data_IF_628239674263
#
_entry.id   IF_628239674263
#
_cell.length_a   1.000
_cell.length_b   1.000
_cell.length_c   1.000
_cell.angle_alpha   90.00
_cell.angle_beta   90.00
_cell.angle_gamma   90.00
#
_symmetry.space_group_name_H-M   'P 1'
#
loop_
_entity.id
_entity.type
_entity.pdbx_description
1 polymer ?
#
# COMPACT_ATOMS: atom_id res chain seq x y z
N UNK A 1 84.09 29.47 -19.81
CA UNK A 1 83.36 28.38 -19.50
C UNK A 1 82.42 28.81 -18.85
N UNK A 2 81.15 29.48 -20.00
CA UNK A 2 80.13 29.90 -18.84
C UNK A 2 78.95 30.25 -19.76
N UNK A 3 78.79 29.63 -21.21
CA UNK A 3 77.96 29.92 -22.04
C UNK A 3 76.86 28.98 -22.32
N UNK A 4 77.52 28.18 -22.24
CA UNK A 4 76.63 26.54 -22.50
C UNK A 4 75.51 26.09 -21.47
N UNK A 5 75.57 26.86 -20.51
CA UNK A 5 73.88 26.53 -19.15
C UNK A 5 72.93 27.33 -19.61
N UNK A 6 72.99 28.64 -20.18
CA UNK A 6 71.73 29.54 -20.28
C UNK A 6 70.75 28.68 -21.05
N UNK A 7 71.21 28.31 -22.05
CA UNK A 7 70.42 27.95 -23.51
C UNK A 7 69.33 26.34 -22.73
N UNK A 8 69.96 25.50 -22.41
CA UNK A 8 69.29 24.30 -21.89
C UNK A 8 68.27 24.61 -21.22
N UNK A 9 68.01 25.62 -20.31
CA UNK A 9 67.21 25.76 -19.18
C UNK A 9 65.88 27.01 -20.32
N UNK A 10 66.02 27.74 -21.41
CA UNK A 10 65.08 28.30 -21.74
C UNK A 10 64.12 27.31 -22.44
N UNK A 11 64.91 26.45 -23.17
CA UNK A 11 63.83 25.14 -23.87
C UNK A 11 63.35 24.62 -23.00
N UNK A 12 63.69 23.90 -21.88
CA UNK A 12 63.02 23.24 -20.66
C UNK A 12 62.19 24.13 -20.71
N UNK A 13 61.31 25.34 -20.10
CA UNK A 13 60.51 26.27 -19.72
C UNK A 13 59.77 26.64 -20.63
N UNK A 14 59.67 26.49 -22.21
CA UNK A 14 59.25 26.99 -23.06
C UNK A 14 58.21 25.65 -23.30
N UNK A 15 58.93 24.68 -23.27
CA UNK A 15 58.44 23.12 -23.15
C UNK A 15 57.55 22.84 -22.40
N UNK A 16 57.49 22.93 -21.07
CA UNK A 16 56.69 23.52 -19.86
C UNK A 16 55.82 23.70 -19.86
N UNK A 17 56.08 24.90 -20.39
CA UNK A 17 55.06 26.38 -21.16
C UNK A 17 53.94 25.70 -21.88
N UNK A 18 54.09 25.44 -23.16
CA UNK A 18 53.62 24.41 -23.89
C UNK A 18 52.89 23.55 -23.57
N UNK A 19 53.52 22.79 -22.34
CA UNK A 19 52.27 21.74 -22.31
C UNK A 19 50.97 22.11 -21.56
N UNK A 20 51.93 23.05 -20.31
CA UNK A 20 50.78 23.53 -19.31
C UNK A 20 49.59 24.51 -20.76
N UNK A 21 49.93 25.05 -21.04
CA UNK A 21 49.14 25.89 -22.59
C UNK A 21 48.46 24.77 -23.16
N UNK A 22 48.61 23.47 -23.56
CA UNK A 22 47.60 22.56 -24.29
C UNK A 22 46.91 21.74 -22.77
N UNK A 23 47.15 21.24 -21.73
CA UNK A 23 46.46 20.89 -21.07
C UNK A 23 45.55 22.24 -20.63
N UNK A 24 46.18 23.39 -20.24
CA UNK A 24 44.55 24.17 -20.26
C UNK A 24 43.75 24.62 -21.66
N UNK A 25 44.51 24.52 -22.65
CA UNK A 25 43.52 24.73 -23.90
C UNK A 25 42.80 23.19 -24.00
N UNK A 26 43.05 21.95 -23.50
CA UNK A 26 42.03 21.02 -23.55
C UNK A 26 41.09 21.11 -22.66
N UNK A 27 41.61 21.18 -21.33
CA UNK A 27 40.30 21.32 -20.24
C UNK A 27 39.35 22.62 -21.00
N UNK A 28 39.89 23.81 -21.35
CA UNK A 28 39.20 24.85 -21.43
C UNK A 28 38.39 24.61 -22.81
N UNK A 29 38.21 23.57 -23.48
CA UNK A 29 37.28 23.22 -24.79
C UNK A 29 36.69 21.99 -24.34
N UNK A 30 36.78 21.19 -23.55
CA UNK A 30 36.18 20.13 -23.21
C UNK A 30 34.94 20.89 -22.06
N UNK A 31 35.34 22.00 -21.25
CA UNK A 31 34.11 22.79 -20.41
C UNK A 31 33.34 23.85 -21.74
N UNK A 32 33.08 24.06 -22.18
CA UNK A 32 32.58 24.48 -23.51
C UNK A 32 31.52 23.59 -24.54
N UNK A 33 31.84 22.30 -23.77
CA UNK A 33 30.58 21.51 -24.71
C UNK A 33 29.29 21.17 -23.42
N UNK A 34 28.29 21.33 -24.04
CA UNK A 34 27.35 20.74 -22.78
C UNK A 34 27.29 19.28 -22.23
N UNK A 35 27.73 19.21 -20.56
CA UNK A 35 27.99 18.11 -20.39
C UNK A 35 27.01 17.48 -19.33
N UNK A 36 26.70 16.62 -19.61
CA UNK A 36 25.25 15.82 -18.95
C UNK A 36 26.17 15.60 -16.93
N UNK A 37 25.77 16.12 -16.27
CA UNK A 37 25.68 15.86 -14.94
C UNK A 37 25.38 14.67 -14.17
N UNK A 38 25.27 13.60 -14.64
CA UNK A 38 24.69 12.43 -13.92
C UNK A 38 24.94 11.93 -12.74
N UNK A 39 25.75 12.32 -11.93
CA UNK A 39 25.35 12.34 -10.24
C UNK A 39 24.71 13.29 -10.02
N UNK A 40 24.04 14.32 -10.60
CA UNK A 40 22.75 15.22 -10.48
C UNK A 40 21.46 14.18 -10.44
N UNK A 41 21.54 13.24 -11.34
CA UNK A 41 20.17 12.42 -11.46
C UNK A 41 20.21 11.52 -10.12
N UNK A 42 18.70 11.75 -10.02
CA UNK A 42 18.37 10.90 -8.72
C UNK A 42 17.24 9.74 -9.98
N UNK A 43 17.62 8.61 -9.85
CA UNK A 43 16.59 7.42 -9.83
C UNK A 43 15.13 7.32 -9.38
N UNK A 44 14.39 6.96 -9.52
CA UNK A 44 13.05 7.21 -9.08
C UNK A 44 13.08 5.91 -8.82
N UNK A 45 13.18 4.98 -7.38
CA UNK A 45 13.12 3.92 -7.11
C UNK A 45 11.80 3.25 -6.46
N UNK A 46 11.51 2.38 -7.10
CA UNK A 46 9.75 1.63 -6.26
C UNK A 46 10.28 0.98 -4.90
N UNK A 47 9.74 1.18 -4.03
CA UNK A 47 9.86 0.22 -2.89
C UNK A 47 9.59 -0.72 -3.19
N UNK A 48 10.11 -1.93 -2.71
CA UNK A 48 9.93 -3.47 -2.59
C UNK A 48 9.29 -4.00 -1.42
N UNK A 49 7.90 -4.20 -2.19
CA UNK A 49 7.19 -4.59 -0.47
C UNK A 49 7.08 -5.91 -1.05
N UNK A 50 8.32 -6.64 -0.27
CA UNK A 50 7.55 -8.56 -0.18
C UNK A 50 6.30 -9.32 0.74
N UNK A 51 6.26 -9.61 0.09
CA UNK A 51 5.01 -10.55 0.82
C UNK A 51 4.60 -11.83 0.01
N UNK A 52 4.79 -12.56 0.36
CA UNK A 52 4.70 -14.33 -0.38
C UNK A 52 3.03 -14.52 -0.92
N UNK A 53 3.41 -15.03 -1.81
CA UNK A 53 1.72 -15.58 -2.53
C UNK A 53 1.64 -16.95 -1.52
N UNK A 54 -0.08 -16.55 -1.40
CA UNK A 54 -0.95 -17.57 -0.48
C UNK A 54 -1.39 -18.04 -1.29
N UNK A 55 -0.23 -19.65 -1.55
CA UNK A 55 -0.95 -20.85 -2.16
C UNK A 55 -1.09 -20.47 -3.55
N UNK A 56 -2.41 -20.70 -4.17
CA UNK A 56 -2.83 -20.02 -5.67
C UNK A 56 -3.11 -18.98 -5.70
N UNK A 57 -3.01 -17.24 -4.66
CA UNK A 57 -3.16 -16.07 -4.83
C UNK A 57 -1.84 -15.46 -4.81
N UNK A 58 -1.90 -14.31 -5.82
CA UNK A 58 -0.70 -13.68 -5.74
C UNK A 58 -0.99 -12.16 -4.93
N UNK A 59 -0.46 -11.44 -3.34
CA UNK A 59 -1.08 -10.51 -2.67
C UNK A 59 -0.58 -9.66 -3.56
N UNK A 60 -1.15 -8.77 -3.68
CA UNK A 60 -1.39 -7.42 -4.27
C UNK A 60 -1.85 -6.29 -3.56
N UNK A 61 -0.87 -5.57 -3.90
CA UNK A 61 -0.90 -4.22 -2.80
C UNK A 61 -1.77 -2.99 -2.98
N UNK A 62 -2.70 -2.92 -3.13
CA UNK A 62 -4.07 -2.24 -3.20
C UNK A 62 -4.17 -0.51 -2.58
N UNK A 63 -4.60 0.40 -3.10
CA UNK A 63 -5.09 1.41 -2.52
C UNK A 63 -6.50 2.25 -3.23
N UNK A 64 -7.97 1.85 -2.71
CA UNK A 64 -8.93 2.13 -3.64
C UNK A 64 -9.82 3.43 -3.47
N UNK A 65 -8.72 4.11 -2.86
CA UNK A 65 -9.14 5.72 -2.38
C UNK A 65 -7.99 6.82 -2.17
N UNK A 66 -8.29 7.90 -3.83
CA UNK A 66 -6.90 8.43 -3.99
C UNK A 66 -7.69 10.03 -4.55
N UNK A 67 -7.58 10.99 -4.34
CA UNK A 67 -7.48 12.32 -4.53
C UNK A 67 -6.60 12.72 -5.91
N UNK A 68 -7.62 13.30 -6.57
CA UNK A 68 -6.80 14.25 -7.63
C UNK A 68 -6.37 15.76 -7.83
N UNK A 69 -6.06 16.25 -8.38
CA UNK A 69 -6.66 17.94 -8.89
C UNK A 69 -7.47 17.83 -9.52
N UNK A 70 -8.10 16.96 -9.71
CA UNK A 70 -9.66 16.93 -10.34
C UNK A 70 -11.04 17.17 -9.44
N UNK A 71 -10.37 16.64 -7.96
CA UNK A 71 -11.16 16.87 -7.30
C UNK A 71 -10.76 18.37 -6.08
N UNK A 72 -10.44 17.84 -4.97
CA UNK A 72 -9.92 18.37 -3.87
C UNK A 72 -8.43 18.18 -3.36
N UNK A 73 -8.12 17.27 -4.43
CA UNK A 73 -6.62 16.81 -4.21
C UNK A 73 -5.45 18.07 -4.79
N UNK A 74 -4.72 17.53 -4.16
CA UNK A 74 -3.54 18.66 -4.94
C UNK A 74 -2.29 17.75 -5.81
N UNK A 75 -2.41 17.16 -5.84
CA UNK A 75 -1.45 16.54 -6.87
C UNK A 75 -2.29 15.91 -8.39
N UNK A 76 -1.34 15.54 -9.32
CA UNK A 76 -1.46 15.91 -10.85
C UNK A 76 -2.18 13.71 -10.74
N UNK A 77 -3.12 13.67 -11.63
CA UNK A 77 -3.07 11.82 -11.99
C UNK A 77 -2.37 11.11 -12.13
N UNK A 78 -1.34 11.39 -13.23
CA UNK A 78 -0.14 11.13 -13.66
C UNK A 78 1.02 10.58 -12.57
N UNK A 79 1.07 12.07 -11.69
CA UNK A 79 1.71 11.77 -10.98
C UNK A 79 1.56 10.89 -9.23
N UNK A 80 -0.09 10.74 -9.41
CA UNK A 80 -0.57 9.47 -8.49
C UNK A 80 -0.02 8.10 -8.70
N UNK A 81 -0.18 8.33 -10.02
CA UNK A 81 0.10 6.57 -10.44
C UNK A 81 1.34 6.25 -10.16
N UNK A 82 3.26 7.21 -9.94
CA UNK A 82 4.54 7.72 -10.18
C UNK A 82 4.31 7.23 -8.42
N UNK A 83 4.22 8.08 -7.56
CA UNK A 83 3.43 8.13 -5.84
C UNK A 83 3.39 6.70 -5.81
N UNK A 84 1.79 5.85 -6.30
CA UNK A 84 1.86 5.24 -6.14
C UNK A 84 2.69 3.66 -6.30
N UNK A 85 3.10 3.97 -7.50
CA UNK A 85 4.25 2.76 -8.02
C UNK A 85 5.72 3.25 -6.95
N UNK A 86 6.12 4.22 -6.78
CA UNK A 86 7.21 4.34 -5.64
C UNK A 86 6.75 3.73 -4.17
N UNK A 87 5.76 3.98 -3.60
CA UNK A 87 5.12 3.24 -2.25
C UNK A 87 4.89 1.98 -2.28
N UNK A 88 5.22 1.32 -3.25
CA UNK A 88 4.90 -0.17 -3.79
C UNK A 88 3.46 -0.91 -4.35
N UNK A 89 2.19 0.04 -4.23
CA UNK A 89 1.52 -0.52 -4.40
C UNK A 89 1.42 -1.04 -6.06
N UNK A 90 0.74 -1.89 -6.25
CA UNK A 90 0.39 -2.90 -7.60
C UNK A 90 -0.97 -2.29 -8.30
N UNK A 91 -1.90 -1.64 -7.54
CA UNK A 91 -3.33 -1.27 -7.87
C UNK A 91 -3.60 0.40 -7.00
N UNK A 92 -4.25 0.99 -7.81
CA UNK A 92 -4.63 2.47 -7.30
C UNK A 92 -6.05 2.27 -8.32
N UNK A 93 -7.05 2.87 -7.38
CA UNK A 93 -8.06 3.79 -7.81
C UNK A 93 -8.02 5.28 -7.80
N UNK A 94 -8.79 5.83 -8.86
CA UNK A 94 -8.87 7.31 -8.77
C UNK A 94 -10.39 7.36 -8.69
N UNK A 95 -10.44 8.12 -7.15
CA UNK A 95 -11.72 8.29 -6.69
C UNK A 95 -12.37 9.84 -6.49
N UNK A 96 -11.50 10.60 -7.25
CA UNK A 96 -12.22 11.95 -7.35
C UNK A 96 -13.41 12.42 -7.15
N UNK A 97 -14.13 12.97 -6.50
CA UNK A 97 -15.62 13.33 -5.60
C UNK A 97 -16.21 14.21 -7.30
N UNK A 98 -17.54 13.43 -7.20
CA UNK A 98 -18.71 13.57 -8.33
C UNK A 98 -19.05 14.57 -7.68
N UNK A 99 -19.20 15.70 -7.06
CA UNK A 99 -20.07 16.53 -6.41
C UNK A 99 -19.94 18.13 -6.99
N UNK A 100 -19.92 18.54 -8.38
CA UNK A 100 -19.76 19.30 -8.97
C UNK A 100 -18.18 19.43 -9.53
N UNK A 101 -18.07 20.80 -10.25
CA UNK A 101 -16.80 20.92 -10.75
C UNK A 101 -15.61 21.95 -9.33
N UNK A 102 -14.98 21.71 -8.78
CA UNK A 102 -13.72 22.14 -8.06
C UNK A 102 -14.03 23.98 -8.38
N UNK A 103 -14.00 24.82 -8.09
CA UNK A 103 -13.85 26.32 -8.32
C UNK A 103 -12.28 26.39 -8.77
N UNK A 104 -11.71 25.83 -9.76
CA UNK A 104 -10.45 25.48 -10.48
C UNK A 104 -10.34 25.86 -11.61
N UNK A 105 -10.36 27.36 -12.03
CA UNK A 105 -10.72 27.74 -13.56
C UNK A 105 -10.19 27.52 -14.57
N UNK A 106 -8.58 26.69 -13.69
CA UNK A 106 -7.50 26.45 -14.97
C UNK A 106 -7.96 25.34 -15.41
N UNK A 107 -8.32 24.15 -14.36
CA UNK A 107 -9.05 22.71 -15.05
C UNK A 107 -10.07 22.97 -15.91
N UNK A 108 -9.40 22.00 -17.23
CA UNK A 108 -10.69 21.92 -17.75
C UNK A 108 -10.91 19.97 -18.31
N UNK A 109 -11.88 19.88 -18.29
CA UNK A 109 -12.72 18.28 -18.34
C UNK A 109 -13.61 17.87 -17.70
N UNK A 110 -13.93 16.26 -17.49
CA UNK A 110 -15.33 15.57 -17.42
C UNK A 110 -14.68 15.21 -16.10
N UNK A 111 -15.40 14.44 -15.18
CA UNK A 111 -15.11 13.27 -14.59
C UNK A 111 -14.37 12.49 -14.40
N UNK A 112 -13.98 12.11 -16.00
CA UNK A 112 -13.46 10.83 -16.58
C UNK A 112 -12.02 11.64 -16.45
N UNK A 113 -11.90 12.82 -17.09
CA UNK A 113 -10.48 13.22 -17.38
C UNK A 113 -9.10 12.74 -16.02
N UNK A 114 -9.77 12.83 -14.95
CA UNK A 114 -8.39 12.11 -14.40
C UNK A 114 -7.86 10.61 -14.54
N UNK A 115 -9.10 9.64 -14.85
CA UNK A 115 -8.59 8.85 -14.72
C UNK A 115 -7.91 8.33 -16.75
N UNK A 116 -8.12 9.37 -17.41
CA UNK A 116 -7.45 9.24 -18.82
C UNK A 116 -6.31 9.82 -18.86
N UNK A 117 -6.16 10.44 -17.91
CA UNK A 117 -4.90 11.18 -18.05
C UNK A 117 -3.30 10.29 -17.31
N UNK A 118 -4.36 9.60 -16.13
CA UNK A 118 -3.35 8.92 -15.46
C UNK A 118 -2.72 7.45 -16.00
N UNK A 119 -3.81 7.22 -16.91
CA UNK A 119 -3.75 6.19 -17.58
C UNK A 119 -2.45 5.49 -18.46
N UNK A 120 -1.87 6.17 -19.08
CA UNK A 120 -0.41 6.17 -19.70
C UNK A 120 0.30 5.89 -18.99
N UNK A 121 0.58 6.53 -17.70
CA UNK A 121 1.74 6.35 -16.80
C UNK A 121 1.30 4.84 -16.08
N UNK A 122 -0.01 4.61 -15.54
CA UNK A 122 -0.54 3.57 -14.65
C UNK A 122 0.39 2.64 -15.70
N UNK A 123 0.19 2.04 -17.00
CA UNK A 123 0.49 1.55 -17.76
C UNK A 123 1.83 1.11 -18.38
N UNK A 124 2.97 2.07 -18.26
CA UNK A 124 4.50 2.42 -18.50
C UNK A 124 4.84 1.29 -16.58
N UNK A 125 3.97 1.91 -15.46
CA UNK A 125 4.59 1.83 -14.16
C UNK A 125 3.79 -0.13 -14.09
N UNK A 126 3.29 0.09 -15.04
CA UNK A 126 2.63 -1.52 -14.91
C UNK A 126 1.73 -1.43 -13.37
N UNK A 127 1.04 -0.24 -13.17
CA UNK A 127 0.24 -0.41 -12.29
C UNK A 127 -1.65 -0.79 -12.60
N UNK A 128 -2.08 -1.70 -11.84
CA UNK A 128 -3.26 -1.52 -12.30
C UNK A 128 -4.37 -0.35 -12.01
N UNK A 129 -4.75 0.36 -12.93
CA UNK A 129 -5.48 1.37 -12.78
C UNK A 129 -6.85 1.03 -12.58
N UNK A 130 -7.74 1.54 -11.68
CA UNK A 130 -9.23 1.15 -11.85
C UNK A 130 -9.73 2.78 -11.70
N UNK A 131 -10.48 2.78 -12.51
CA UNK A 131 -11.70 4.16 -12.98
C UNK A 131 -13.16 3.80 -11.55
N UNK A 132 -12.64 5.11 -10.43
CA UNK A 132 -13.83 5.34 -9.79
C UNK A 132 -14.22 6.73 -9.43
N UNK A 133 -14.89 6.81 -8.46
CA UNK A 133 -15.28 8.18 -8.11
C UNK A 133 -15.55 7.75 -6.65
N UNK A 134 -15.87 8.94 -5.51
CA UNK A 134 -16.43 9.51 -4.22
C UNK A 134 -17.52 9.98 -4.50
N UNK A 135 -18.71 9.33 -4.32
CA UNK A 135 -20.13 10.04 -3.91
C UNK A 135 -20.14 10.76 -2.80
N UNK A 136 -20.03 11.77 -2.38
CA UNK A 136 -19.61 12.62 -1.05
C UNK A 136 -21.41 12.97 -0.67
N UNK A 137 -21.85 12.59 0.51
CA UNK A 137 -23.34 13.25 0.49
C UNK A 137 -22.88 13.15 2.39
N UNK A 138 -23.43 14.75 2.85
CA UNK A 138 -24.00 15.79 3.97
C UNK A 138 -24.90 13.92 4.69
N UNK A 139 -24.39 14.18 5.90
CA UNK A 139 -25.11 13.21 7.06
C UNK A 139 -26.30 13.49 7.27
N UNK A 140 -27.10 12.02 7.06
CA UNK A 140 -26.69 10.97 7.54
C UNK A 140 -26.35 9.84 6.61
N UNK A 141 -25.78 10.52 5.37
CA UNK A 141 -25.47 9.56 4.23
C UNK A 141 -24.20 8.75 4.40
N UNK A 142 -23.17 9.69 4.58
CA UNK A 142 -21.91 9.35 4.32
C UNK A 142 -21.08 9.53 2.97
N UNK A 143 -20.46 8.84 2.57
CA UNK A 143 -19.45 9.07 1.81
C UNK A 143 -19.11 7.06 0.99
N UNK A 144 -18.90 7.35 -0.14
CA UNK A 144 -19.26 5.86 -0.95
C UNK A 144 -17.97 5.96 -2.27
N UNK A 145 -17.09 4.97 -2.14
CA UNK A 145 -16.65 5.29 -3.39
C UNK A 145 -17.17 3.81 -4.27
N UNK A 146 -17.42 4.18 -6.15
CA UNK A 146 -17.70 3.28 -6.50
C UNK A 146 -16.50 3.11 -7.27
N UNK A 147 -16.47 1.99 -7.65
CA UNK A 147 -14.89 1.32 -8.18
C UNK A 147 -15.27 0.37 -9.81
N UNK A 148 -14.76 0.10 -10.50
CA UNK A 148 -14.27 -0.52 -11.94
C UNK A 148 -15.75 0.31 -12.87
N UNK A 149 -15.96 1.70 -12.85
CA UNK A 149 -17.21 2.08 -13.50
C UNK A 149 -16.38 1.98 -15.13
N UNK A 150 -17.78 2.40 -15.74
CA UNK A 150 -17.27 2.67 -16.98
C UNK A 150 -17.35 4.11 -17.30
N UNK A 151 -18.11 5.10 -16.92
CA UNK A 151 -18.27 6.40 -17.04
C UNK A 151 -18.78 6.95 -15.80
N UNK A 152 -18.23 7.99 -15.20
CA UNK A 152 -18.28 8.45 -13.93
C UNK A 152 -19.12 9.48 -14.12
N UNK A 153 -19.21 10.74 -15.40
CA UNK A 153 -20.04 11.65 -15.45
C UNK A 153 -21.41 10.96 -15.47
N UNK A 154 -22.13 9.86 -15.66
CA UNK A 154 -23.40 9.27 -15.29
C UNK A 154 -23.60 8.80 -14.04
N UNK A 155 -22.96 9.01 -12.98
CA UNK A 155 -23.23 8.46 -11.52
C UNK A 155 -23.54 9.33 -10.90
N UNK A 156 -23.28 11.16 -10.73
CA UNK A 156 -23.84 12.25 -10.16
C UNK A 156 -24.93 12.22 -10.46
N UNK A 157 -25.61 12.94 -9.11
CA UNK A 157 -27.68 12.68 -8.54
C UNK A 157 -27.32 13.44 -6.95
N UNK A 158 -28.76 14.79 -7.29
CA UNK A 158 -28.64 15.30 -6.35
C UNK A 158 -29.04 14.59 -5.04
N UNK A 159 -30.10 13.06 -5.03
CA UNK A 159 -30.53 12.07 -4.32
C UNK A 159 -29.09 11.10 -4.45
N UNK A 160 -28.54 11.12 -3.16
CA UNK A 160 -27.86 9.98 -2.78
C UNK A 160 -28.09 8.68 -3.18
N UNK A 161 -29.53 7.99 -2.96
CA UNK A 161 -29.64 6.69 -3.49
C UNK A 161 -30.12 6.41 -5.00
N UNK A 162 -29.94 7.67 -5.58
CA UNK A 162 -29.89 7.86 -7.43
C UNK A 162 -28.47 7.71 -7.65
N UNK A 163 -27.80 8.61 -6.97
CA UNK A 163 -26.63 8.57 -7.26
C UNK A 163 -25.61 7.16 -7.20
N UNK A 164 -26.01 6.57 -6.10
CA UNK A 164 -25.41 5.06 -5.48
C UNK A 164 -25.94 3.98 -6.51
N UNK A 165 -27.28 4.06 -6.93
CA UNK A 165 -27.78 3.41 -7.87
C UNK A 165 -27.54 3.55 -9.51
N UNK A 166 -27.00 4.19 -9.79
CA UNK A 166 -26.47 4.53 -11.15
C UNK A 166 -25.20 4.48 -11.34
N UNK A 167 -24.49 4.04 -10.22
CA UNK A 167 -22.86 3.31 -10.52
C UNK A 167 -23.32 1.70 -10.20
N UNK A 168 -23.94 1.48 -9.49
CA UNK A 168 -24.86 -0.09 -9.34
C UNK A 168 -25.02 -0.33 -10.52
N UNK A 169 -25.89 0.58 -11.63
CA UNK A 169 -26.09 -0.20 -12.89
C UNK A 169 -25.46 -0.08 -13.64
N UNK A 170 -23.99 0.65 -13.39
CA UNK A 170 -22.93 -0.16 -14.04
C UNK A 170 -22.03 -1.47 -13.58
N UNK A 171 -22.52 -2.11 -12.78
CA UNK A 171 -21.67 -3.22 -11.94
C UNK A 171 -21.12 -2.34 -10.93
N UNK A 172 -20.74 -1.35 -10.29
CA UNK A 172 -19.64 -0.71 -9.81
C UNK A 172 -19.38 -1.73 -8.56
N UNK A 173 -18.18 -2.04 -7.71
CA UNK A 173 -18.22 -2.41 -6.74
C UNK A 173 -18.20 -1.30 -5.66
N UNK A 174 -19.43 -1.03 -4.78
CA UNK A 174 -19.60 -0.14 -3.71
C UNK A 174 -18.81 0.10 -2.38
N UNK A 175 -18.01 0.70 -1.92
CA UNK A 175 -17.55 0.61 -0.57
C UNK A 175 -18.08 1.87 -0.08
N UNK A 176 -18.51 1.77 1.62
CA UNK A 176 -18.35 3.07 2.46
C UNK A 176 -17.46 3.38 3.07
N UNK A 177 -16.53 4.77 2.74
CA UNK A 177 -15.91 5.49 3.48
C UNK A 177 -15.54 5.44 4.61
N UNK A 178 -14.27 6.03 5.50
CA UNK A 178 -14.94 6.22 6.50
C UNK A 178 -15.56 6.55 7.82
N UNK A 179 -16.41 5.41 7.84
CA UNK A 179 -17.58 5.75 8.77
C UNK A 179 -17.71 6.74 9.80
N UNK A 180 -16.74 6.87 10.61
CA UNK A 180 -16.17 7.63 11.76
C UNK A 180 -16.20 9.09 11.48
N UNK A 181 -15.59 9.83 10.14
CA UNK A 181 -15.78 10.86 9.80
C UNK A 181 -16.76 12.15 10.07
N UNK A 182 -17.86 11.72 10.93
CA UNK A 182 -18.73 12.59 11.23
C UNK A 182 -19.30 11.58 12.43
N UNK A 183 -19.67 11.76 13.59
CA UNK A 183 -19.57 11.46 15.18
C UNK A 183 -21.29 10.88 14.97
N UNK A 184 -22.07 11.86 13.87
CA UNK A 184 -23.57 11.64 13.98
C UNK A 184 -23.86 10.18 13.68
N UNK A 185 -22.62 9.32 12.57
CA UNK A 185 -23.13 8.11 12.02
C UNK A 185 -22.74 6.90 12.56
N UNK A 186 -21.90 6.97 14.23
CA UNK A 186 -21.53 6.01 14.57
C UNK A 186 -22.51 4.66 15.24
N UNK A 187 -23.60 5.43 14.62
CA UNK A 187 -25.18 4.37 15.68
C UNK A 187 -26.18 4.36 14.96
N UNK A 188 -26.10 5.29 13.63
CA UNK A 188 -27.25 5.33 12.44
C UNK A 188 -26.79 4.74 11.31
N UNK A 189 -27.09 3.57 10.92
CA UNK A 189 -26.51 2.86 9.70
C UNK A 189 -27.76 3.16 8.52
N UNK A 190 -28.72 3.43 8.86
CA UNK A 190 -30.16 3.38 8.27
C UNK A 190 -29.59 3.13 6.71
N UNK A 191 -29.19 4.34 6.20
CA UNK A 191 -28.90 4.52 4.82
C UNK A 191 -28.08 3.20 3.83
N UNK A 192 -26.84 2.55 5.13
CA UNK A 192 -26.02 1.77 4.50
C UNK A 192 -27.05 0.56 4.62
N UNK A 193 -27.45 0.22 5.72
CA UNK A 193 -29.12 -1.09 5.88
C UNK A 193 -29.61 -0.84 4.73
N UNK A 194 -30.37 -0.06 3.99
CA UNK A 194 -31.00 0.03 2.90
C UNK A 194 -30.27 0.24 1.63
N UNK A 195 -28.81 -0.07 1.23
CA UNK A 195 -28.03 -0.02 0.39
C UNK A 195 -27.89 -1.41 0.48
N UNK A 196 -27.46 -2.36 1.85
CA UNK A 196 -27.43 -3.66 1.77
C UNK A 196 -28.47 -4.16 1.38
N UNK A 197 -29.15 -3.93 1.57
CA UNK A 197 -30.87 -4.87 1.41
C UNK A 197 -30.79 -4.71 -0.52
N UNK A 198 -30.29 -3.96 -0.78
CA UNK A 198 -30.53 -3.63 -2.36
C UNK A 198 -29.32 -4.21 -2.92
N UNK A 199 -28.63 -4.81 -2.16
CA UNK A 199 -26.92 -5.26 -2.73
C UNK A 199 -26.36 -4.25 -3.64
N UNK A 200 -26.45 -3.31 -2.94
CA UNK A 200 -25.31 -2.55 -3.77
C UNK A 200 -24.11 -1.39 -2.84
N UNK A 201 -24.06 -2.26 -1.95
CA UNK A 201 -22.69 -2.00 -0.75
C UNK A 201 -22.50 -2.97 -0.53
N UNK A 202 -20.70 -3.32 -1.34
CA UNK A 202 -19.87 -4.68 -0.98
C UNK A 202 -18.94 -4.31 -0.47
N UNK A 203 -18.73 -3.60 0.30
CA UNK A 203 -17.30 -3.10 0.89
C UNK A 203 -17.02 -2.09 2.05
N UNK A 204 -16.47 -2.24 3.33
CA UNK A 204 -16.45 -0.99 4.19
C UNK A 204 -15.31 -0.44 4.10
N UNK A 205 -14.39 0.92 4.49
CA UNK A 205 -13.42 0.90 5.40
C UNK A 205 -13.58 0.61 6.68
N UNK A 206 -12.23 -0.24 6.92
CA UNK A 206 -11.58 -0.41 8.25
C UNK A 206 -10.65 0.32 8.72
N UNK A 207 -9.85 1.19 7.75
CA UNK A 207 -9.16 2.34 7.84
C UNK A 207 -9.21 2.86 6.82
N UNK A 208 -8.94 4.36 7.25
CA UNK A 208 -8.49 5.19 6.19
C UNK A 208 -7.62 6.22 6.77
N UNK A 209 -6.57 7.03 5.78
CA UNK A 209 -5.58 7.90 6.48
C UNK A 209 -4.77 7.40 7.38
N UNK A 210 -4.18 8.12 8.33
CA UNK A 210 -4.19 7.57 9.71
C UNK A 210 -5.07 7.18 10.75
N UNK A 211 -6.37 6.94 10.45
CA UNK A 211 -7.70 6.21 11.20
C UNK A 211 -7.72 5.15 11.00
N UNK A 212 -7.96 4.17 11.48
CA UNK A 212 -8.83 2.97 12.42
C UNK A 212 -9.75 2.77 13.26
N UNK A 213 -10.65 2.18 12.80
CA UNK A 213 -12.02 2.20 12.63
C UNK A 213 -12.05 0.08 13.30
N UNK A 214 -12.00 0.21 14.70
CA UNK A 214 -12.14 -1.50 14.77
C UNK A 214 -13.42 -2.27 14.63
N UNK A 215 -14.48 -0.85 15.67
CA UNK A 215 -15.47 -1.37 16.10
C UNK A 215 -16.40 -1.29 14.14
N UNK A 216 -15.83 -1.25 13.23
CA UNK A 216 -16.55 -1.55 11.86
C UNK A 216 -16.32 -2.81 11.74
N UNK A 217 -15.26 -3.12 11.90
CA UNK A 217 -14.63 -4.47 11.55
C UNK A 217 -16.01 -5.95 11.92
N UNK A 218 -16.52 -5.80 13.06
CA UNK A 218 -17.73 -6.87 13.21
C UNK A 218 -18.99 -6.68 12.34
N UNK A 219 -19.16 -5.07 12.15
CA UNK A 219 -20.37 -4.51 11.68
C UNK A 219 -20.06 -5.22 10.14
N UNK A 220 -18.50 -5.24 9.74
CA UNK A 220 -18.67 -5.44 8.18
C UNK A 220 -18.45 -7.08 8.00
N UNK A 221 -18.44 -7.77 8.86
CA UNK A 221 -17.70 -9.35 8.78
C UNK A 221 -19.73 -9.97 8.67
N UNK A 222 -20.26 -9.21 9.83
CA UNK A 222 -21.61 -9.61 9.93
C UNK A 222 -22.46 -9.42 8.49
N UNK A 223 -22.17 -8.47 7.66
CA UNK A 223 -22.99 -7.84 6.67
C UNK A 223 -22.40 -8.54 5.51
N UNK A 224 -21.81 -9.18 5.92
CA UNK A 224 -20.57 -10.07 4.42
C UNK A 224 -19.99 -9.05 3.46
N UNK A 225 -19.35 -8.02 4.41
CA UNK A 225 -18.95 -7.07 3.11
C UNK A 225 -17.27 -7.10 3.03
N UNK A 226 -16.82 -6.78 2.09
CA UNK A 226 -15.38 -6.81 1.90
C UNK A 226 -14.88 -5.42 3.09
N UNK A 227 -13.94 -5.90 3.92
CA UNK A 227 -13.03 -5.25 4.32
C UNK A 227 -11.53 -4.49 3.69
N UNK A 228 -11.98 -2.99 3.47
CA UNK A 228 -10.53 -2.17 3.13
C UNK A 228 -10.06 -1.27 3.59
N UNK A 229 -8.84 -1.03 3.28
CA UNK A 229 -8.00 0.26 3.84
C UNK A 229 -7.11 0.94 2.76
N UNK A 230 -7.66 2.36 2.70
CA UNK A 230 -7.24 2.71 2.08
C UNK A 230 -6.72 4.33 2.57
N UNK A 231 -6.02 4.96 1.75
CA UNK A 231 -5.05 6.34 2.03
C UNK A 231 -5.96 7.62 1.62
N UNK A 232 -7.10 7.93 1.21
CA UNK A 232 -7.73 8.68 1.19
C UNK A 232 -6.83 10.32 0.57
N UNK A 233 -5.29 9.83 0.03
CA UNK A 233 -4.99 11.03 -0.32
C UNK A 233 -4.92 12.31 -1.32
N UNK A 234 -4.93 13.12 -0.36
CA UNK A 234 -5.24 14.75 -0.82
C UNK A 234 -4.07 15.38 -1.20
N UNK A 235 -3.10 15.59 -0.43
CA UNK A 235 -1.74 16.20 -0.54
C UNK A 235 -0.97 14.55 -0.91
N UNK A 236 0.93 15.32 -1.02
CA UNK A 236 1.80 14.44 -1.35
C UNK A 236 1.71 13.55 -0.51
N UNK A 237 2.10 11.96 -0.76
CA UNK A 237 2.14 10.96 0.08
C UNK A 237 3.51 11.44 0.82
N UNK A 238 4.57 11.76 0.74
CA UNK A 238 5.26 12.14 2.02
C UNK A 238 5.15 13.52 2.63
N UNK A 239 4.42 13.86 2.20
CA UNK A 239 3.74 14.96 3.40
C UNK A 239 2.47 14.32 4.77
N UNK A 240 1.80 12.81 4.26
CA UNK A 240 0.82 12.93 5.01
C UNK A 240 1.23 11.29 5.61
N UNK A 241 2.33 10.67 4.73
CA UNK A 241 2.35 9.57 5.31
C UNK A 241 4.60 9.28 6.39
N UNK A 242 4.77 9.08 7.19
CA UNK A 242 6.35 8.29 7.26
C UNK A 242 6.46 7.40 7.26
N UNK A 243 6.48 7.17 5.69
CA UNK A 243 6.87 6.08 5.09
C UNK A 243 8.25 5.29 5.56
N UNK A 244 9.00 6.03 6.37
CA UNK A 244 10.61 5.89 6.73
C UNK A 244 10.30 4.86 7.57
N UNK A 245 9.41 4.49 8.48
CA UNK A 245 8.40 4.49 9.66
C UNK A 245 7.80 3.04 9.87
N UNK A 246 6.64 3.84 9.06
CA UNK A 246 5.47 2.94 8.93
C UNK A 246 4.76 2.26 7.25
N UNK A 247 4.17 1.54 7.19
CA UNK A 247 3.76 1.08 6.24
C UNK A 247 2.57 2.54 6.37
N UNK A 248 2.21 2.79 4.87
CA UNK A 248 0.88 3.42 4.68
C UNK A 248 -0.83 2.35 4.97
N UNK A 249 -1.89 3.12 4.90
CA UNK A 249 -2.81 2.02 4.96
C UNK A 249 -3.01 1.44 3.23
N UNK A 250 -3.24 0.36 3.43
CA UNK A 250 -3.35 -0.63 2.05
C UNK A 250 -4.32 -1.74 2.33
N UNK A 251 -4.89 -1.64 0.92
CA UNK A 251 -5.69 -3.23 0.86
C UNK A 251 -5.03 -4.39 -0.02
N UNK A 252 -4.32 -5.20 1.11
CA UNK A 252 -3.93 -6.64 0.53
C UNK A 252 -5.07 -7.09 -0.27
N UNK A 253 -5.23 -7.72 -1.00
CA UNK A 253 -5.96 -8.59 -1.87
C UNK A 253 -5.78 -9.55 -2.63
N UNK A 254 -5.87 -10.52 -2.37
CA UNK A 254 -5.58 -12.31 -2.77
C UNK A 254 -6.24 -12.27 -3.76
N UNK A 255 -5.29 -11.80 -4.90
CA UNK A 255 -5.58 -12.37 -6.37
C UNK A 255 -5.14 -13.40 -7.10
N UNK A 256 -5.94 -14.38 -8.18
CA UNK A 256 -5.75 -15.79 -9.53
C UNK A 256 -5.08 -14.59 -10.13
N UNK A 257 -5.38 -13.72 -10.64
CA UNK A 257 -4.68 -12.92 -11.88
C UNK A 257 -4.47 -11.30 -10.80
N UNK A 258 -3.61 -11.03 -12.19
CA UNK A 258 -2.85 -9.41 -11.95
C UNK A 258 -3.50 -8.83 -12.96
N UNK A 259 -4.59 -8.71 -12.58
CA UNK A 259 -5.96 -8.33 -13.80
C UNK A 259 -6.91 -7.08 -12.85
N UNK A 260 -7.56 -6.00 -13.77
CA UNK A 260 -8.52 -5.54 -13.08
C UNK A 260 -9.40 -6.06 -12.77
N UNK A 261 -9.82 -7.73 -13.61
CA UNK A 261 -11.04 -8.25 -13.34
C UNK A 261 -10.19 -9.28 -12.00
N UNK A 262 -9.07 -9.85 -11.88
CA UNK A 262 -8.77 -10.44 -11.03
C UNK A 262 -9.02 -9.74 -9.62
N UNK A 263 -8.86 -8.57 -9.58
CA UNK A 263 -8.91 -7.74 -8.34
C UNK A 263 -9.95 -7.38 -8.24
N UNK A 264 -11.29 -7.53 -8.91
CA UNK A 264 -12.65 -7.23 -8.51
C UNK A 264 -13.21 -8.71 -8.36
N UNK A 265 -12.81 -9.91 -8.90
CA UNK A 265 -13.25 -11.02 -8.26
C UNK A 265 -12.96 -11.27 -6.79
N UNK A 266 -11.71 -10.95 -6.21
CA UNK A 266 -11.09 -11.32 -5.11
C UNK A 266 -11.98 -10.08 -4.34
N UNK A 267 -12.47 -9.04 -4.69
CA UNK A 267 -12.90 -8.00 -3.37
C UNK A 267 -14.30 -8.54 -3.81
N UNK A 268 -14.95 -9.21 -4.60
CA UNK A 268 -16.28 -9.92 -4.26
C UNK A 268 -16.14 -11.11 -3.68
N UNK A 269 -15.38 -11.72 -3.40
CA UNK A 269 -15.01 -12.94 -2.81
C UNK A 269 -14.28 -12.73 -1.39
N UNK A 270 -14.19 -11.52 -0.98
CA UNK A 270 -13.77 -10.86 0.39
C UNK A 270 -12.59 -11.63 0.73
N UNK A 271 -11.79 -11.48 -0.39
CA UNK A 271 -10.59 -11.92 -0.20
C UNK A 271 -9.72 -10.69 -0.07
N UNK A 272 -9.90 -10.35 1.02
CA UNK A 272 -8.85 -9.18 1.47
C UNK A 272 -7.98 -9.42 3.04
N UNK A 273 -7.15 -8.47 3.41
CA UNK A 273 -6.51 -8.05 4.44
C UNK A 273 -6.27 -6.55 4.96
N UNK A 274 -6.77 -5.74 5.66
CA UNK A 274 -6.28 -4.54 5.28
C UNK A 274 -4.59 -4.56 6.27
N UNK A 275 -3.54 -3.65 5.66
CA UNK A 275 -2.54 -3.28 6.54
C UNK A 275 -2.52 -2.27 6.38
N UNK A 276 -1.97 -1.42 8.06
CA UNK A 276 -1.92 0.00 8.08
C UNK A 276 -0.82 -0.04 9.40
N UNK A 277 0.19 0.39 9.35
CA UNK A 277 1.28 0.53 10.24
C UNK A 277 2.07 -0.53 10.50
N UNK A 278 1.57 -1.28 12.04
CA UNK A 278 1.60 -2.68 12.01
C UNK A 278 0.37 -3.32 12.29
N UNK A 279 -0.54 -2.99 12.15
CA UNK A 279 -1.79 -3.38 12.50
C UNK A 279 -2.62 -3.92 11.00
N UNK A 280 -2.74 -5.37 11.32
CA UNK A 280 -3.38 -6.01 10.17
C UNK A 280 -4.67 -6.77 10.88
N UNK A 281 -5.98 -6.16 9.82
CA UNK A 281 -7.26 -6.71 9.89
C UNK A 281 -7.76 -7.19 8.59
N UNK A 282 -8.63 -8.49 9.16
CA UNK A 282 -9.38 -9.00 7.69
C UNK A 282 -9.91 -10.42 8.67
N UNK A 283 -10.61 -11.37 7.80
CA UNK A 283 -11.12 -12.16 7.83
C UNK A 283 -10.20 -13.36 8.49
N UNK A 284 -10.75 -14.22 9.66
CA UNK A 284 -9.64 -15.16 9.81
C UNK A 284 -8.93 -16.31 9.00
N UNK A 285 -9.49 -16.58 7.92
CA UNK A 285 -8.97 -16.91 7.15
C UNK A 285 -8.18 -16.66 6.33
N UNK A 286 -8.01 -15.43 6.16
CA UNK A 286 -7.29 -14.76 4.94
C UNK A 286 -5.93 -14.25 6.14
N UNK A 287 -6.05 -13.97 7.45
CA UNK A 287 -5.27 -13.69 7.84
C UNK A 287 -4.16 -14.93 8.39
N UNK A 288 -5.27 -15.96 8.65
CA UNK A 288 -4.16 -17.06 9.24
C UNK A 288 -3.27 -17.54 7.87
N UNK A 289 -3.83 -17.90 6.71
CA UNK A 289 -3.35 -18.01 5.29
C UNK A 289 -1.95 -16.66 5.38
N UNK A 290 -2.46 -15.76 5.22
CA UNK A 290 -1.17 -14.75 4.73
C UNK A 290 0.02 -14.83 6.55
N UNK A 291 -0.28 -15.64 7.67
CA UNK A 291 0.54 -15.29 8.50
C UNK A 291 1.48 -16.68 8.47
N UNK A 292 0.86 -17.89 7.83
CA UNK A 292 1.81 -18.71 7.66
C UNK A 292 1.96 -19.13 6.24
N UNK A 293 2.00 -17.93 5.35
CA UNK A 293 2.40 -17.74 3.98
C UNK A 293 4.14 -16.85 4.56
N UNK A 294 3.69 -16.07 5.58
CA UNK A 294 4.79 -14.94 5.96
C UNK A 294 5.83 -15.84 6.84
N UNK A 295 5.36 -16.58 7.85
CA UNK A 295 5.98 -17.23 8.89
C UNK A 295 6.19 -18.24 9.45
N UNK A 296 7.50 -19.17 9.05
CA UNK A 296 8.35 -20.26 8.62
C UNK A 296 8.86 -20.56 10.00
N UNK A 297 8.22 -21.46 10.48
CA UNK A 297 8.45 -22.52 11.40
C UNK A 297 9.57 -23.38 11.23
N UNK A 298 10.86 -23.59 11.42
CA UNK A 298 11.96 -24.97 11.49
C UNK A 298 11.78 -25.87 12.53
N UNK A 299 12.04 -26.93 11.95
CA UNK A 299 12.08 -27.95 13.10
C UNK A 299 13.02 -27.92 14.59
N UNK A 300 12.60 -28.29 15.56
CA UNK A 300 13.29 -27.76 17.36
C UNK A 300 14.36 -29.20 17.29
N UNK A 301 15.59 -28.65 17.25
CA UNK A 301 16.90 -28.82 17.79
C UNK A 301 16.67 -28.76 19.03
N UNK A 302 16.64 -30.58 19.60
CA UNK A 302 17.29 -30.71 20.80
C UNK A 302 18.52 -30.45 21.26
N UNK A 303 18.49 -29.77 22.48
CA UNK A 303 20.00 -29.49 23.26
C UNK A 303 19.95 -29.63 24.79
N UNK A 304 19.24 -30.48 25.10
CA UNK A 304 18.88 -31.72 26.41
C UNK A 304 17.46 -31.90 26.57
N UNK A 305 18.12 -33.77 25.96
CA UNK A 305 16.78 -34.52 26.08
C UNK A 305 16.53 -35.04 27.56
N UNK A 306 16.72 -34.62 28.80
CA UNK A 306 16.39 -35.07 30.13
C UNK A 306 15.73 -34.07 30.57
N UNK A 307 16.08 -32.79 30.37
CA UNK A 307 14.96 -31.28 30.46
C UNK A 307 13.98 -31.05 29.38
N UNK A 308 14.22 -31.94 28.12
CA UNK A 308 13.16 -31.53 27.17
C UNK A 308 13.23 -30.40 26.79
N UNK A 309 14.86 -29.67 26.90
CA UNK A 309 14.94 -28.13 26.13
C UNK A 309 15.40 -28.26 24.66
N UNK A 310 14.56 -27.57 24.17
CA UNK A 310 15.42 -26.96 22.65
C UNK A 310 15.36 -26.10 22.35
N UNK A 311 15.52 -25.78 20.86
CA UNK A 311 15.20 -24.27 20.19
C UNK A 311 14.88 -24.89 18.82
N UNK A 312 14.22 -23.40 18.47
CA UNK A 312 13.43 -23.51 17.19
C UNK A 312 13.78 -22.15 16.77
N UNK A 313 14.12 -22.25 15.02
CA UNK A 313 14.46 -21.27 14.27
C UNK A 313 13.20 -20.92 13.70
N UNK A 314 12.69 -19.23 13.66
CA UNK A 314 11.24 -18.69 13.77
C UNK A 314 11.58 -17.89 12.51
N UNK A 315 11.31 -17.83 11.28
CA UNK A 315 11.88 -17.07 9.98
C UNK A 315 10.74 -16.21 9.97
N UNK A 316 10.79 -15.03 9.94
CA UNK A 316 9.21 -13.89 9.00
C UNK A 316 10.14 -13.49 7.78
N UNK A 317 9.66 -14.01 6.54
CA UNK A 317 9.81 -13.82 5.11
C UNK A 317 9.49 -12.75 4.51
N UNK A 318 8.50 -11.64 4.98
CA UNK A 318 7.83 -10.56 4.35
C UNK A 318 8.48 -9.55 5.23
N UNK A 319 7.88 -7.90 4.76
CA UNK A 319 7.64 -7.00 4.90
C UNK A 319 6.98 -6.31 6.49
N UNK A 320 6.05 -7.70 6.45
CA UNK A 320 4.92 -7.55 7.51
C UNK A 320 5.94 -7.62 9.22
N UNK A 321 5.77 -6.99 9.78
CA UNK A 321 5.82 -7.28 11.72
C UNK A 321 5.04 -8.11 12.18
N UNK A 322 5.48 -9.05 13.15
CA UNK A 322 4.62 -10.16 13.20
C UNK A 322 4.91 -10.09 14.76
N UNK A 323 3.65 -9.42 15.95
CA UNK A 323 3.83 -9.61 17.05
C UNK A 323 2.98 -11.16 17.69
N UNK A 324 3.73 -11.87 18.57
CA UNK A 324 2.89 -13.23 18.81
C UNK A 324 3.13 -13.93 20.31
N UNK A 325 2.14 -13.58 20.78
CA UNK A 325 2.02 -14.49 22.31
C UNK A 325 2.02 -15.89 22.23
N UNK A 326 3.11 -16.31 22.74
CA UNK A 326 3.08 -18.21 22.35
C UNK A 326 2.62 -18.35 24.11
N UNK A 327 1.32 -19.39 23.92
CA UNK A 327 1.12 -20.38 25.07
C UNK A 327 1.10 -21.47 24.76
N UNK A 328 1.88 -22.57 25.46
CA UNK A 328 1.59 -23.97 25.36
C UNK A 328 2.84 -25.00 25.98
N UNK A 329 3.19 -26.09 26.03
CA UNK A 329 4.39 -26.53 26.25
C UNK A 329 5.75 -26.67 25.86
N UNK A 330 5.49 -25.92 24.61
CA UNK A 330 7.09 -26.06 23.45
C UNK A 330 7.59 -24.70 23.32
N UNK A 331 6.30 -23.68 23.41
CA UNK A 331 7.06 -21.84 23.11
C UNK A 331 5.87 -21.34 23.90
N UNK A 332 6.81 -19.96 24.99
CA UNK A 332 6.07 -19.47 25.52
C UNK A 332 6.84 -18.00 25.25
N UNK A 333 6.23 -17.12 26.08
CA UNK A 333 6.27 -15.95 26.20
C UNK A 333 6.05 -14.61 24.81
N UNK A 334 6.35 -13.80 24.85
CA UNK A 334 6.19 -12.46 23.42
C UNK A 334 7.29 -12.98 22.68
N UNK A 335 6.65 -12.44 21.62
CA UNK A 335 8.29 -12.38 20.55
C UNK A 335 7.49 -11.48 19.21
N UNK A 336 8.78 -10.56 18.91
CA UNK A 336 8.73 -9.27 17.65
C UNK A 336 9.13 -10.43 16.33
N UNK A 337 8.53 -10.86 15.90
CA UNK A 337 9.40 -11.16 14.80
C UNK A 337 9.57 -9.52 13.77
N UNK A 338 10.29 -8.92 13.80
CA UNK A 338 10.86 -7.76 11.94
C UNK A 338 10.84 -8.24 10.93
N UNK A 339 10.65 -7.35 10.17
CA UNK A 339 10.62 -7.80 8.62
C UNK A 339 11.97 -8.70 8.33
N UNK A 340 11.59 -9.35 7.17
CA UNK A 340 12.49 -10.53 6.61
C UNK A 340 13.79 -10.20 7.66
N UNK A 341 13.22 -11.52 8.79
CA UNK A 341 14.39 -11.69 10.05
C UNK A 341 13.78 -13.36 10.44
N UNK A 342 15.23 -13.73 11.35
CA UNK A 342 15.06 -14.87 12.34
C UNK A 342 15.06 -14.31 13.22
N UNK A 343 14.52 -15.53 13.86
CA UNK A 343 14.73 -15.30 15.74
C UNK A 343 15.06 -17.18 15.87
N UNK A 344 15.74 -16.95 16.43
CA UNK A 344 16.42 -18.44 17.50
C UNK A 344 15.50 -18.42 19.30
N UNK A 345 14.63 -19.03 19.39
CA UNK A 345 13.93 -19.27 20.55
C UNK A 345 13.95 -20.54 21.14
N UNK A 346 14.21 -20.36 22.48
CA UNK A 346 14.15 -21.18 23.40
C UNK A 346 13.15 -22.34 23.37
N UNK A 347 12.40 -23.23 23.14
CA UNK A 347 11.61 -24.19 23.57
C UNK A 347 11.86 -25.19 24.87
N UNK A 348 10.89 -25.57 25.12
CA UNK A 348 10.70 -26.95 26.26
C UNK A 348 9.67 -27.62 26.29
N UNK A 349 9.93 -28.77 25.95
CA UNK A 349 8.66 -29.69 25.80
C UNK A 349 8.11 -29.87 24.76
N UNK A 350 7.45 -31.04 23.87
CA UNK A 350 6.92 -30.94 22.52
C UNK A 350 5.01 -31.20 22.56
N UNK A 351 4.50 -30.56 21.38
CA UNK A 351 2.95 -30.45 21.65
C UNK A 351 2.17 -29.12 21.11
N UNK A 352 1.28 -29.25 21.32
CA UNK A 352 0.32 -27.72 20.33
C UNK A 352 1.19 -26.75 21.02
N UNK A 353 1.20 -25.43 20.19
CA UNK A 353 1.60 -24.54 20.84
C UNK A 353 0.38 -23.39 19.96
N UNK A 354 -0.48 -23.10 21.41
CA UNK A 354 -1.42 -21.55 20.84
C UNK A 354 -0.45 -20.32 20.55
N UNK A 355 -0.63 -20.01 19.45
CA UNK A 355 0.22 -18.95 19.14
C UNK A 355 -1.23 -17.38 18.73
N UNK A 356 -1.10 -16.40 19.71
CA UNK A 356 -1.97 -15.52 19.33
C UNK A 356 -1.28 -14.33 18.69
N UNK A 357 -1.55 -13.89 17.44
CA UNK A 357 -1.04 -13.30 16.44
C UNK A 357 -1.29 -11.31 17.02
N UNK A 358 -0.86 -10.53 18.13
CA UNK A 358 -1.08 -9.77 18.72
C UNK A 358 -1.81 -8.38 18.17
N UNK A 359 -1.38 -8.37 16.91
CA UNK A 359 -1.24 -7.46 15.48
C UNK A 359 -2.24 -7.20 14.58
N UNK A 360 -2.85 -8.52 14.92
CA UNK A 360 -3.72 -8.96 13.51
C UNK A 360 -4.97 -9.48 14.38
N UNK A 361 -5.91 -8.31 13.80
CA UNK A 361 -7.10 -8.23 14.29
C UNK A 361 -8.00 -9.30 13.27
N UNK A 362 -9.10 -10.02 13.74
CA UNK A 362 -10.34 -10.64 12.96
C UNK A 362 -11.29 -10.66 13.45
N UNK A 363 -11.39 -9.66 14.77
CA UNK A 363 -12.75 -9.07 15.06
C UNK A 363 -12.35 -7.62 16.02
N UNK A 364 -13.27 -7.09 16.33
CA UNK A 364 -13.44 -5.75 17.46
C UNK A 364 -12.56 -6.37 19.01
N UNK A 365 -11.39 -6.02 19.34
CA UNK A 365 -10.87 -6.82 20.11
C UNK A 365 -10.11 -8.32 20.34
N UNK A 366 -10.38 -8.85 18.80
CA UNK A 366 -10.15 -10.57 18.95
C UNK A 366 -8.73 -10.27 18.08
N UNK A 367 -7.81 -10.96 18.43
CA UNK A 367 -6.36 -11.33 17.66
C UNK A 367 -6.55 -12.89 16.93
N UNK A 368 -5.77 -13.11 15.63
CA UNK A 368 -5.83 -14.26 15.04
C UNK A 368 -5.08 -15.02 16.20
N UNK A 369 -5.54 -15.99 16.16
CA UNK A 369 -4.95 -17.49 16.89
C UNK A 369 -4.80 -18.45 15.61
N UNK A 370 -3.50 -19.09 16.68
CA UNK A 370 -2.98 -19.96 15.65
C UNK A 370 -2.64 -20.85 16.12
N UNK A 371 -2.78 -22.39 16.09
CA UNK A 371 -2.33 -23.72 16.94
C UNK A 371 -1.99 -24.02 16.02
N UNK A 372 -0.45 -24.82 16.24
CA UNK A 372 1.22 -25.21 15.53
C UNK A 372 0.90 -26.35 15.80
N UNK A 373 1.23 -27.68 15.33
CA UNK A 373 1.85 -29.04 16.15
C UNK A 373 3.65 -28.67 15.96
N UNK A 374 4.30 -28.18 16.70
CA UNK A 374 6.00 -27.79 16.54
C UNK A 374 6.90 -29.08 17.05
N UNK A 375 7.01 -29.99 16.35
CA UNK A 375 7.78 -31.50 16.87
C UNK A 375 9.38 -31.37 16.04
#
# INVERSE_FOLDING_TARGET
MGERLSIFNSINRCGIFLILLGICTIVVSENFSPTTLTQLERPIIRQEIMIPDVGEYTVLKCDFHIHTVFSDGYVWPDLRVIESWVSGLDVMAITDHVEGPIDRPFLSGDDNTAYELAKGEAERDGIILIKGCEITRKQPYGHFNALFLNDVNSVDNEDPFTAIENAAKQGAFIQWNHPDFNTATRNNFEFQKKLLEKGYLHGVEISNGTDWYPYVIDWGLENYLTLMGNSDLHGLIMGEFNLDKFQRPMTLVFAKERSPQGVREALDNKRTVVWIADILSGREEWLSKLFLSCVKFGKIQIVNIEKKEGKIEIQNVSDIPWYLKCTGPVLLGSHRLEPRSSAIIKVKGQGPTKITVTNAWVRTGTNLEVELNLE
#
